data_IF_756645554620
#
_entry.id   IF_756645554620
#
_cell.length_a   1.000
_cell.length_b   1.000
_cell.length_c   1.000
_cell.angle_alpha   90.00
_cell.angle_beta   90.00
_cell.angle_gamma   90.00
#
_symmetry.space_group_name_H-M   'P 1'
#
loop_
_entity.id
_entity.type
_entity.pdbx_description
1 polymer ?
#
# COMPACT_ATOMS: atom_id res chain seq x y z
N UNK A 1 -1.05 10.66 -12.47
CA UNK A 1 -1.99 9.98 -11.73
C UNK A 1 -3.15 10.68 -10.32
N UNK A 2 -2.15 11.25 -9.78
CA UNK A 2 -3.21 12.43 -8.85
C UNK A 2 -3.81 12.78 -9.42
N UNK A 3 -3.80 13.59 -10.50
CA UNK A 3 -4.60 14.67 -11.63
C UNK A 3 -5.55 14.25 -12.21
N UNK A 4 -5.44 12.91 -12.01
CA UNK A 4 -6.93 12.04 -12.87
C UNK A 4 -7.99 11.68 -11.85
N UNK A 5 -7.39 11.29 -10.71
CA UNK A 5 -8.39 10.56 -9.62
C UNK A 5 -8.67 11.42 -8.77
N UNK A 6 -9.90 11.66 -7.96
CA UNK A 6 -10.82 11.82 -6.69
C UNK A 6 -10.08 11.65 -5.26
N UNK A 7 -9.71 12.09 -4.41
CA UNK A 7 -9.40 11.86 -3.23
C UNK A 7 -10.37 10.56 -2.81
N UNK A 8 -9.62 8.97 -1.90
CA UNK A 8 -10.64 7.87 -2.12
C UNK A 8 -10.87 7.21 -3.38
N UNK A 9 -10.45 7.93 -4.46
CA UNK A 9 -10.39 7.11 -5.87
C UNK A 9 -9.33 5.93 -6.04
N UNK A 10 -9.98 4.67 -6.74
CA UNK A 10 -9.54 3.37 -7.04
C UNK A 10 -8.47 3.57 -8.35
N UNK A 11 -7.56 2.97 -8.47
CA UNK A 11 -6.54 2.53 -9.72
C UNK A 11 -6.37 1.19 -9.65
N UNK A 12 -6.60 0.50 -10.82
CA UNK A 12 -6.29 -0.65 -10.55
C UNK A 12 -5.55 -0.76 -12.49
N UNK A 13 -4.57 -1.94 -12.79
CA UNK A 13 -4.06 -1.98 -14.09
C UNK A 13 -3.48 -2.98 -13.98
N UNK A 14 -3.27 -3.69 -15.10
CA UNK A 14 -2.52 -5.07 -15.84
C UNK A 14 -1.38 -5.15 -14.89
N UNK A 15 -1.23 -6.10 -14.03
CA UNK A 15 0.20 -6.95 -13.46
C UNK A 15 0.80 -7.69 -14.19
N UNK A 16 1.09 -7.48 -15.20
CA UNK A 16 1.80 -8.61 -16.31
C UNK A 16 3.27 -8.77 -16.04
N UNK A 17 3.72 -8.39 -15.32
CA UNK A 17 5.12 -8.68 -15.37
C UNK A 17 5.92 -9.93 -14.77
N UNK A 18 6.73 -10.37 -15.60
CA UNK A 18 7.39 -12.03 -15.35
C UNK A 18 6.15 -13.37 -15.20
N UNK A 19 5.19 -13.34 -16.34
CA UNK A 19 4.55 -14.84 -15.76
C UNK A 19 5.10 -16.05 -15.75
N UNK A 20 5.86 -16.29 -16.25
CA UNK A 20 6.87 -17.73 -15.70
C UNK A 20 7.77 -17.41 -14.57
N UNK A 21 7.61 -16.36 -13.56
CA UNK A 21 8.79 -16.67 -12.80
C UNK A 21 7.90 -15.66 -11.48
N UNK A 22 7.55 -16.38 -10.45
CA UNK A 22 6.43 -15.52 -9.50
C UNK A 22 7.66 -15.30 -8.31
N UNK A 23 8.75 -15.23 -8.23
CA UNK A 23 9.81 -14.56 -7.34
C UNK A 23 9.62 -13.44 -7.88
N UNK A 24 10.01 -13.12 -9.70
CA UNK A 24 9.88 -11.75 -10.40
C UNK A 24 8.83 -10.93 -10.73
N UNK A 25 7.62 -11.87 -10.18
CA UNK A 25 6.70 -11.07 -10.34
C UNK A 25 6.48 -10.41 -9.08
N UNK A 26 6.77 -10.95 -7.55
CA UNK A 26 6.72 -10.20 -6.27
C UNK A 26 7.46 -9.03 -6.62
N UNK A 27 8.80 -9.25 -6.52
CA UNK A 27 9.09 -8.13 -6.68
C UNK A 27 9.12 -6.50 -8.00
N UNK A 28 8.45 -7.41 -8.76
CA UNK A 28 7.58 -6.21 -9.78
C UNK A 28 6.64 -5.64 -9.01
N UNK A 29 5.57 -6.42 -8.65
CA UNK A 29 4.83 -6.03 -7.43
C UNK A 29 5.40 -5.01 -6.22
N UNK A 30 6.26 -5.49 -5.67
CA UNK A 30 6.99 -4.46 -4.40
C UNK A 30 7.58 -3.50 -4.97
N UNK A 31 8.02 -3.13 -5.82
CA UNK A 31 8.57 -2.34 -6.96
C UNK A 31 7.48 -1.30 -7.46
N UNK A 32 6.14 -1.33 -7.77
CA UNK A 32 5.42 -0.89 -8.23
C UNK A 32 4.84 -0.47 -6.76
N UNK A 33 4.42 -1.20 -5.67
CA UNK A 33 3.92 -0.66 -4.77
C UNK A 33 4.78 0.56 -4.10
N UNK A 34 6.21 0.00 -4.14
CA UNK A 34 6.50 1.62 -3.79
C UNK A 34 6.83 2.72 -4.44
N UNK A 35 6.83 2.87 -5.20
CA UNK A 35 6.45 3.90 -6.60
C UNK A 35 5.10 4.29 -6.46
N UNK A 36 4.18 3.82 -6.17
CA UNK A 36 2.89 4.04 -5.50
C UNK A 36 2.77 4.80 -4.47
N UNK A 37 3.02 4.42 -3.32
CA UNK A 37 3.15 4.78 -1.98
C UNK A 37 3.69 5.97 -1.85
N UNK A 38 4.66 6.11 -2.94
CA UNK A 38 5.26 7.36 -2.79
C UNK A 38 4.09 8.89 -3.51
N UNK A 39 3.21 8.35 -3.97
CA UNK A 39 2.54 9.26 -4.65
C UNK A 39 0.95 9.15 -3.75
N UNK A 40 1.06 8.98 -2.78
CA UNK A 40 -0.15 8.87 -1.84
C UNK A 40 -0.75 7.91 -1.88
N UNK A 41 -0.72 6.94 -2.64
CA UNK A 41 -1.38 5.76 -2.63
C UNK A 41 -1.57 4.55 -1.50
N UNK A 42 -2.78 4.10 -0.92
CA UNK A 42 -2.48 3.18 -0.40
C UNK A 42 -2.61 1.58 -1.75
N UNK A 43 -1.59 0.90 -1.62
CA UNK A 43 -1.77 0.08 -2.18
C UNK A 43 -1.43 -2.12 -2.26
N UNK A 44 -2.64 -2.21 -2.27
CA UNK A 44 -2.90 -3.63 -2.04
C UNK A 44 -2.94 -4.46 -3.21
N UNK A 45 -2.54 -5.87 -3.09
CA UNK A 45 -2.09 -7.20 -4.28
C UNK A 45 -3.23 -8.06 -3.93
N UNK A 46 -4.82 -8.18 -4.19
CA UNK A 46 -5.57 -8.84 -4.14
C UNK A 46 -4.99 -10.36 -4.89
N UNK A 47 -5.50 -11.61 -3.74
CA UNK A 47 -5.11 -12.74 -5.04
C UNK A 47 -6.34 -13.48 -5.70
N UNK A 48 -6.88 -13.44 -6.77
CA UNK A 48 -7.32 -13.55 -7.42
C UNK A 48 -7.25 -15.10 -8.00
N UNK A 49 -8.41 -16.00 -8.16
CA UNK A 49 -8.21 -17.29 -8.82
C UNK A 49 -8.35 -17.08 -10.79
N UNK A 50 -7.33 -17.97 -10.78
CA UNK A 50 -7.29 -17.77 -12.32
C UNK A 50 -8.23 -19.41 -12.81
N UNK A 51 -9.18 -18.78 -13.78
CA UNK A 51 -10.18 -20.41 -13.62
C UNK A 51 -9.98 -19.88 -15.44
N UNK A 52 -9.52 -20.71 -16.71
CA UNK A 52 -9.47 -21.03 -17.75
C UNK A 52 -8.67 -22.21 -18.09
N UNK A 53 -9.91 -22.56 -19.11
CA UNK A 53 -9.82 -24.07 -19.99
C UNK A 53 -8.63 -24.17 -20.70
N UNK A 54 -8.09 -24.60 -20.39
CA UNK A 54 -6.64 -25.50 -21.74
C UNK A 54 -7.32 -25.27 -23.19
N UNK A 55 -8.34 -25.30 -23.11
CA UNK A 55 -9.11 -25.10 -25.07
C UNK A 55 -9.16 -23.89 -24.91
N UNK A 56 -9.19 -22.52 -24.16
CA UNK A 56 -9.01 -21.35 -24.85
C UNK A 56 -7.67 -21.04 -25.27
N UNK A 57 -7.05 -21.33 -24.91
CA UNK A 57 -5.63 -21.64 -25.47
C UNK A 57 -5.15 -22.53 -26.52
N UNK A 58 -5.95 -23.04 -27.01
CA UNK A 58 -5.67 -23.49 -28.43
C UNK A 58 -5.42 -22.68 -29.67
N UNK A 59 -4.44 -23.10 -30.46
CA UNK A 59 -3.61 -22.34 -31.10
C UNK A 59 -2.60 -20.92 -30.85
N UNK A 60 -2.42 -20.77 -29.39
CA UNK A 60 -2.28 -19.58 -28.72
C UNK A 60 -0.62 -20.11 -28.58
N UNK A 61 0.10 -19.49 -29.93
CA UNK A 61 1.86 -19.09 -29.10
C UNK A 61 2.28 -18.75 -27.92
N UNK A 62 3.00 -18.93 -27.42
CA UNK A 62 3.61 -18.20 -26.06
C UNK A 62 2.33 -17.50 -25.26
N UNK A 63 1.98 -18.84 -24.97
CA UNK A 63 0.48 -18.72 -23.66
C UNK A 63 1.10 -18.02 -22.68
N UNK A 64 0.79 -16.88 -22.47
CA UNK A 64 0.72 -16.03 -20.75
C UNK A 64 -0.08 -15.88 -20.35
N UNK A 65 1.03 -16.16 -18.75
CA UNK A 65 0.25 -15.99 -17.53
C UNK A 65 -1.19 -17.90 -17.53
N UNK A 66 -0.64 -18.68 -18.10
CA UNK A 66 -1.28 -20.09 -18.05
C UNK A 66 -0.81 -21.04 -17.02
N UNK A 67 0.54 -21.07 -16.50
CA UNK A 67 0.62 -22.33 -15.60
C UNK A 67 0.52 -21.76 -13.96
N UNK A 68 -0.21 -20.78 -13.83
CA UNK A 68 -0.60 -20.01 -12.94
C UNK A 68 -2.01 -19.90 -12.45
N UNK A 69 -2.62 -20.38 -11.19
CA UNK A 69 -3.45 -20.45 -10.57
C UNK A 69 -4.47 -19.49 -10.10
N UNK A 70 -3.55 -18.23 -9.83
CA UNK A 70 -3.74 -17.08 -8.53
C UNK A 70 -2.94 -16.13 -9.61
N UNK A 71 -3.68 -15.00 -9.63
CA UNK A 71 -3.30 -13.15 -10.09
C UNK A 71 -3.25 -12.86 -8.85
N UNK A 72 -2.31 -11.81 -8.90
CA UNK A 72 -2.47 -10.57 -7.83
C UNK A 72 -2.49 -9.72 -8.65
N UNK A 73 -4.13 -8.89 -8.14
CA UNK A 73 -5.00 -7.50 -8.64
C UNK A 73 -4.33 -6.69 -8.20
N UNK A 74 -3.66 -5.44 -8.49
CA UNK A 74 -3.77 -4.29 -7.48
C UNK A 74 -4.86 -3.46 -7.54
N UNK A 75 -4.46 -3.26 -6.47
CA UNK A 75 -5.37 -2.38 -5.87
C UNK A 75 -4.93 -0.90 -5.15
N UNK A 76 -5.36 0.10 -5.78
CA UNK A 76 -4.38 1.17 -5.27
C UNK A 76 -5.66 2.59 -4.82
N UNK A 77 -5.63 2.49 -3.78
CA UNK A 77 -6.56 4.07 -3.02
C UNK A 77 -5.78 4.99 -3.04
N UNK A 78 -6.03 5.86 -3.71
CA UNK A 78 -5.65 7.87 -3.82
C UNK A 78 -6.10 8.06 -2.11
N UNK A 79 -5.20 8.57 -1.24
CA UNK A 79 -5.67 9.25 -0.31
C UNK A 79 -4.43 10.28 -0.33
N UNK A 80 -4.76 11.53 -0.57
CA UNK A 80 -3.96 12.70 -0.35
C UNK A 80 -3.87 13.39 0.68
N UNK A 81 -2.79 13.59 1.53
CA UNK A 81 -2.60 14.86 2.37
C UNK A 81 -3.17 16.00 2.49
N UNK A 82 -4.48 16.27 3.56
CA UNK A 82 -4.59 17.49 4.08
C UNK A 82 -3.60 18.81 3.76
N UNK A 83 -3.50 19.28 2.76
CA UNK A 83 -2.92 20.48 3.03
C UNK A 83 -3.36 21.25 3.88
N UNK A 84 -2.23 21.00 5.09
CA UNK A 84 -2.54 21.69 6.47
C UNK A 84 -2.25 23.61 6.03
N UNK A 85 -3.59 24.29 5.96
CA UNK A 85 -3.49 26.02 5.91
C UNK A 85 -2.62 26.36 6.92
N UNK A 86 -1.83 26.27 7.09
CA UNK A 86 -0.87 27.33 8.02
C UNK A 86 -0.16 28.11 7.53
N UNK A 87 -0.69 28.66 7.27
CA UNK A 87 -1.09 30.50 6.95
C UNK A 87 -1.31 31.46 8.48
N UNK A 88 -0.27 31.12 9.42
CA UNK A 88 -0.02 31.82 10.83
C UNK A 88 0.64 32.91 10.23
N UNK A 89 0.90 34.22 9.72
CA UNK A 89 0.74 34.87 10.06
C UNK A 89 1.16 35.81 11.87
N UNK A 90 2.07 36.53 12.00
CA UNK A 90 2.62 36.15 13.81
C UNK A 90 1.57 37.47 14.45
N UNK A 91 0.88 36.57 15.05
CA UNK A 91 0.25 36.92 16.11
C UNK A 91 0.84 36.37 17.66
N UNK A 92 1.47 37.70 18.58
CA UNK A 92 1.52 37.82 19.64
C UNK A 92 1.34 36.73 20.74
N UNK A 93 2.45 36.47 21.59
CA UNK A 93 2.52 35.95 22.60
C UNK A 93 1.30 36.27 23.94
N UNK A 94 0.96 35.03 24.28
CA UNK A 94 0.59 35.02 26.28
C UNK A 94 0.88 33.70 26.30
N UNK A 95 1.76 34.05 27.56
CA UNK A 95 2.62 33.07 28.51
C UNK A 95 1.21 32.62 29.20
N UNK A 96 1.76 31.25 29.16
CA UNK A 96 0.60 30.67 30.54
C UNK A 96 1.82 29.76 31.03
N UNK A 97 2.15 29.51 32.49
CA UNK A 97 2.88 29.03 33.02
C UNK A 97 3.07 27.48 33.53
N UNK A 98 3.64 26.69 33.54
CA UNK A 98 3.81 25.12 34.13
C UNK A 98 3.55 25.01 35.08
N UNK A 99 2.89 23.56 35.65
CA UNK A 99 3.31 22.98 36.71
C UNK A 99 3.75 21.59 37.35
N UNK A 100 4.86 21.13 37.39
CA UNK A 100 5.08 20.07 38.45
C UNK A 100 4.37 18.92 37.96
N UNK A 101 6.34 18.24 37.71
CA UNK A 101 6.31 16.70 38.52
C UNK A 101 5.92 15.68 38.92
N UNK A 102 5.42 14.74 38.42
CA UNK A 102 5.79 13.32 39.07
C UNK A 102 4.28 12.80 39.85
N UNK A 103 4.57 11.20 39.94
CA UNK A 103 5.56 10.40 39.78
C UNK A 103 5.73 9.07 38.46
N UNK A 104 6.55 8.20 38.23
CA UNK A 104 6.40 7.42 37.89
C UNK A 104 5.79 5.79 38.12
N UNK A 105 4.76 5.09 37.69
CA UNK A 105 4.37 3.66 38.16
C UNK A 105 4.98 2.93 37.75
N UNK A 106 5.57 2.56 38.36
CA UNK A 106 6.79 1.22 38.55
C UNK A 106 5.51 -0.17 37.53
N UNK A 107 5.69 -0.28 36.37
CA UNK A 107 5.47 -1.89 35.73
C UNK A 107 6.30 -2.87 36.70
N UNK A 108 6.17 -3.73 37.11
CA UNK A 108 6.29 -5.26 37.76
C UNK A 108 6.44 -6.37 36.56
N UNK A 109 7.05 -6.39 35.89
CA UNK A 109 7.15 -7.70 35.07
C UNK A 109 6.37 -9.25 35.52
N UNK A 110 5.93 -10.29 34.86
CA UNK A 110 5.43 -10.95 35.20
C UNK A 110 5.93 -12.46 34.95
N UNK A 111 6.98 -12.17 34.35
CA UNK A 111 7.43 -13.72 33.84
C UNK A 111 9.19 -13.83 34.47
N UNK A 112 9.33 -14.14 35.69
CA UNK A 112 10.66 -14.44 36.03
C UNK A 112 10.62 -15.63 36.79
N UNK A 113 10.19 -16.53 37.08
CA UNK A 113 10.48 -18.02 37.27
C UNK A 113 11.01 -18.58 36.64
N UNK A 114 12.37 -19.60 36.54
CA UNK A 114 12.70 -20.65 36.31
C UNK A 114 12.39 -21.95 37.08
#
# INVERSE_FOLDING_TARGET
LPDILRPGGMYSFFNGLAPKNVFFHAVACQSVQLELQRLEFEVDFQTVPIDVDDKTWDGVRRKYWHDRKEYFLPTAIYYPEEESDNDEGPTSAAAKQSPASAPEEEATDPFTEA
#
